data_IF_369569699503
#
_entry.id   IF_369569699503
#
_cell.length_a   1.000
_cell.length_b   1.000
_cell.length_c   1.000
_cell.angle_alpha   90.00
_cell.angle_beta   90.00
_cell.angle_gamma   90.00
#
_symmetry.space_group_name_H-M   'P 1'
#
loop_
_entity.id
_entity.type
_entity.pdbx_description
1 polymer ?
#
# COMPACT_ATOMS: atom_id res chain seq x y z
N UNK A 1 0.81 35.96 36.68
CA UNK A 1 0.75 34.92 35.50
C UNK A 1 -0.44 34.21 34.72
N UNK A 2 -0.53 35.07 33.80
CA UNK A 2 -1.48 34.64 32.70
C UNK A 2 -1.47 32.72 32.07
N UNK A 3 -1.89 32.23 32.41
CA UNK A 3 -1.70 30.94 31.59
C UNK A 3 -2.98 30.72 30.44
N UNK A 4 -2.96 31.29 28.97
CA UNK A 4 -3.85 30.55 28.00
C UNK A 4 -4.32 29.18 28.09
N UNK A 5 -5.40 28.86 28.00
CA UNK A 5 -5.63 27.28 27.39
C UNK A 5 -5.68 26.62 26.48
N UNK A 6 -5.42 26.12 25.98
CA UNK A 6 -4.71 25.58 24.32
C UNK A 6 -6.36 25.09 23.82
N UNK A 7 -6.84 25.36 22.84
CA UNK A 7 -7.63 25.18 21.85
C UNK A 7 -7.18 23.82 21.30
N UNK A 8 -8.38 22.83 21.86
CA UNK A 8 -8.68 21.16 21.55
C UNK A 8 -9.30 21.60 20.15
N UNK A 9 -8.33 21.59 19.16
CA UNK A 9 -9.59 21.12 17.57
C UNK A 9 -9.65 19.62 17.39
N UNK A 10 -11.17 18.97 17.80
CA UNK A 10 -11.66 17.93 17.17
C UNK A 10 -12.69 18.42 15.73
N UNK A 11 -12.31 18.15 15.06
CA UNK A 11 -13.02 18.40 13.50
C UNK A 11 -14.08 17.01 13.54
N UNK A 12 -14.95 17.15 14.00
CA UNK A 12 -16.22 16.43 13.87
C UNK A 12 -17.26 17.28 13.12
N UNK A 13 -17.55 16.70 11.71
CA UNK A 13 -17.67 17.32 10.48
C UNK A 13 -19.56 17.48 11.23
N UNK A 14 -20.21 18.64 11.60
CA UNK A 14 -21.66 18.97 11.22
C UNK A 14 -21.86 19.85 9.84
N UNK A 15 -22.78 18.95 9.17
CA UNK A 15 -23.41 19.52 8.12
C UNK A 15 -24.51 20.84 8.84
N UNK A 16 -23.50 22.15 8.30
CA UNK A 16 -24.40 23.16 8.29
C UNK A 16 -25.32 23.84 7.48
N UNK A 17 -26.17 23.94 7.44
CA UNK A 17 -27.03 24.72 6.18
C UNK A 17 -27.25 25.86 6.23
N UNK A 18 -27.27 26.75 4.49
CA UNK A 18 -26.73 27.10 4.05
C UNK A 18 -27.76 28.96 4.68
N UNK A 19 -26.62 29.33 4.98
CA UNK A 19 -26.72 30.84 5.07
C UNK A 19 -26.38 31.80 3.97
N UNK A 20 -27.26 31.80 3.03
CA UNK A 20 -26.45 32.63 1.93
C UNK A 20 -25.70 33.97 2.72
N UNK A 21 -24.60 34.35 2.16
CA UNK A 21 -23.59 35.98 2.08
C UNK A 21 -23.14 36.65 1.26
N UNK A 22 -23.78 37.15 0.33
CA UNK A 22 -22.65 37.42 -1.48
C UNK A 22 -21.85 38.49 -1.16
N UNK A 23 -20.64 38.22 -0.58
CA UNK A 23 -19.41 39.01 -0.78
C UNK A 23 -18.31 38.03 -0.38
N UNK A 24 -17.83 37.65 -1.01
CA UNK A 24 -16.57 36.76 -0.64
C UNK A 24 -15.87 36.53 -2.25
N UNK A 25 -15.25 37.23 -2.48
CA UNK A 25 -14.13 37.08 -3.68
C UNK A 25 -13.65 35.90 -3.98
N UNK A 26 -13.63 34.73 -4.84
CA UNK A 26 -12.95 33.48 -4.90
C UNK A 26 -11.98 33.32 -4.44
N UNK A 27 -11.17 33.15 -3.23
CA UNK A 27 -10.25 32.84 -2.97
C UNK A 27 -10.26 31.81 -3.70
N UNK A 28 -8.92 31.51 -4.35
CA UNK A 28 -8.47 30.42 -5.24
C UNK A 28 -7.63 29.63 -3.81
N UNK A 29 -8.26 28.90 -2.76
CA UNK A 29 -8.27 27.79 -1.96
C UNK A 29 -8.01 26.67 -2.73
N UNK A 30 -6.87 26.26 -3.13
CA UNK A 30 -6.36 24.83 -3.59
C UNK A 30 -7.06 24.06 -2.70
N UNK A 31 -7.59 22.96 -2.85
CA UNK A 31 -8.21 22.13 -2.22
C UNK A 31 -7.04 21.52 -2.20
N UNK A 32 -6.33 21.00 -1.12
CA UNK A 32 -5.10 20.17 -0.44
C UNK A 32 -5.37 18.36 -0.87
N UNK A 33 -4.65 17.83 -2.55
CA UNK A 33 -5.33 16.84 -3.01
C UNK A 33 -5.21 15.94 -1.94
N UNK A 34 -5.76 14.53 -1.74
CA UNK A 34 -5.76 13.22 -1.18
C UNK A 34 -4.34 13.30 -1.72
N UNK A 35 -3.33 12.74 -0.51
CA UNK A 35 -2.05 12.15 -1.11
C UNK A 35 -2.17 11.04 -1.59
N UNK A 36 -2.13 10.98 -2.85
CA UNK A 36 -2.18 9.54 -3.78
C UNK A 36 -0.77 9.33 -3.91
N UNK A 37 -0.38 7.98 -3.65
CA UNK A 37 1.06 7.34 -4.07
C UNK A 37 1.22 7.23 -5.00
N UNK A 38 2.27 6.97 -5.61
CA UNK A 38 2.36 6.48 -6.93
C UNK A 38 2.35 4.98 -7.16
N UNK A 39 2.54 4.25 -6.29
CA UNK A 39 2.53 2.94 -6.38
C UNK A 39 2.09 1.99 -5.25
N UNK A 40 1.18 1.00 -5.72
CA UNK A 40 0.43 0.56 -4.31
C UNK A 40 0.31 -1.19 -4.56
N UNK A 41 0.34 -1.85 -3.85
CA UNK A 41 -0.04 -3.10 -3.74
C UNK A 41 -1.43 -3.54 -3.59
N UNK A 42 -2.05 -4.24 -3.91
CA UNK A 42 -3.47 -4.37 -3.10
C UNK A 42 -3.34 -6.38 -3.53
N UNK A 43 -3.61 -7.08 -1.85
CA UNK A 43 -3.87 -8.39 -2.33
C UNK A 43 -5.13 -8.58 -2.22
N UNK A 44 -5.70 -10.09 -1.93
CA UNK A 44 -7.53 -10.19 -2.13
C UNK A 44 -7.46 -10.82 -0.72
N UNK A 45 -7.18 -10.23 0.55
CA UNK A 45 -7.00 -10.20 1.96
C UNK A 45 -7.67 -9.09 2.88
N UNK A 46 -8.11 -9.44 3.90
CA UNK A 46 -9.25 -8.29 4.14
C UNK A 46 -7.98 -7.62 4.95
N UNK A 47 -8.31 -6.38 5.06
CA UNK A 47 -7.17 -5.66 5.51
C UNK A 47 -6.23 -5.19 6.90
N UNK A 48 -7.45 -6.34 7.62
CA UNK A 48 -6.61 -6.94 8.83
C UNK A 48 -5.41 -8.11 8.97
N UNK A 49 -5.52 -8.83 7.26
CA UNK A 49 -4.94 -10.10 7.52
C UNK A 49 -3.46 -9.94 7.98
N UNK A 50 -2.98 -10.53 8.45
CA UNK A 50 -0.95 -10.19 8.82
C UNK A 50 -0.58 -11.30 7.67
N UNK A 51 0.10 -9.79 7.19
CA UNK A 51 1.27 -10.39 6.05
C UNK A 51 2.37 -9.92 6.44
N UNK A 52 3.41 -10.49 6.23
CA UNK A 52 4.76 -10.44 6.95
C UNK A 52 5.70 -9.03 5.52
N UNK A 53 5.38 -8.49 6.09
CA UNK A 53 6.41 -7.66 4.73
C UNK A 53 8.27 -7.70 5.11
N UNK A 54 8.29 -8.57 3.93
CA UNK A 54 10.49 -8.62 4.07
C UNK A 54 10.67 -7.28 3.12
N UNK A 55 11.69 -6.42 3.66
CA UNK A 55 12.08 -5.52 1.88
C UNK A 55 14.19 -6.06 2.37
N UNK A 56 14.33 -6.16 1.63
CA UNK A 56 15.43 -6.95 0.65
C UNK A 56 16.40 -5.59 0.26
N UNK A 57 17.46 -6.02 -0.51
CA UNK A 57 18.23 -4.69 -1.42
C UNK A 57 17.33 -4.60 -3.20
N UNK A 58 17.21 -5.79 -3.71
CA UNK A 58 16.74 -6.42 -4.61
C UNK A 58 15.00 -6.57 -4.65
N UNK A 59 14.20 -6.42 -3.73
CA UNK A 59 12.78 -6.71 -3.32
C UNK A 59 12.00 -6.53 -2.50
N UNK A 60 10.54 -6.30 -2.55
CA UNK A 60 9.90 -6.48 -1.42
C UNK A 60 9.01 -8.19 -1.52
N UNK A 61 9.29 -8.63 -0.41
CA UNK A 61 8.69 -9.65 -0.15
C UNK A 61 7.05 -10.04 0.44
N UNK A 62 6.39 -10.35 0.16
CA UNK A 62 4.98 -10.09 1.22
C UNK A 62 4.58 -11.65 1.34
N UNK A 63 4.26 -12.18 2.80
CA UNK A 63 4.05 -13.62 2.81
C UNK A 63 2.49 -13.38 3.59
N UNK A 64 1.54 -14.18 3.25
CA UNK A 64 0.26 -14.36 4.27
C UNK A 64 -0.16 -15.48 3.78
N UNK A 65 -1.02 -16.42 5.04
CA UNK A 65 -1.10 -17.45 5.24
C UNK A 65 -2.72 -17.50 4.47
N UNK A 66 -2.90 -18.22 3.49
CA UNK A 66 -3.91 -18.19 2.77
C UNK A 66 -4.88 -19.42 2.79
N UNK A 67 -5.81 -19.39 3.83
CA UNK A 67 -6.71 -20.73 4.31
C UNK A 67 -7.66 -20.99 3.30
N UNK A 68 -7.22 -21.76 2.31
CA UNK A 68 -8.32 -22.30 0.81
C UNK A 68 -8.05 -21.37 -0.32
N UNK A 69 -7.56 -20.30 -0.43
CA UNK A 69 -7.31 -19.67 -1.48
C UNK A 69 -6.13 -19.83 -2.54
N UNK A 70 -5.08 -20.12 -1.78
CA UNK A 70 -3.51 -20.79 -2.55
C UNK A 70 -4.27 -22.08 -3.18
N UNK A 71 -4.92 -23.29 -1.89
CA UNK A 71 -5.15 -24.48 -2.40
C UNK A 71 -6.39 -25.05 -3.27
N UNK A 72 -7.09 -24.09 -3.76
CA UNK A 72 -8.15 -23.82 -5.01
C UNK A 72 -7.19 -24.52 -6.25
N UNK A 73 -8.13 -24.81 -7.33
CA UNK A 73 -7.94 -25.60 -8.90
C UNK A 73 -7.52 -24.47 -9.75
N UNK A 74 -7.95 -22.77 -8.66
CA UNK A 74 -7.53 -21.16 -9.43
C UNK A 74 -5.85 -20.79 -9.08
N UNK A 75 -5.49 -20.55 -10.10
CA UNK A 75 -4.04 -19.83 -10.18
C UNK A 75 -3.81 -18.64 -9.96
N UNK A 76 -2.98 -17.93 -9.11
CA UNK A 76 -3.21 -16.60 -9.09
C UNK A 76 -2.41 -15.47 -9.53
N UNK A 77 -2.60 -14.15 -9.73
CA UNK A 77 -2.04 -13.60 -10.73
C UNK A 77 -1.77 -12.05 -10.12
N UNK A 78 -0.87 -11.35 -10.64
CA UNK A 78 -0.86 -9.92 -10.05
C UNK A 78 -1.58 -9.25 -11.63
N UNK A 79 -2.00 -8.40 -11.70
CA UNK A 79 -2.02 -7.25 -12.72
C UNK A 79 -1.81 -5.93 -12.57
N UNK A 80 -0.86 -5.42 -13.45
CA UNK A 80 -0.36 -3.52 -13.46
C UNK A 80 -1.63 -3.35 -14.05
N UNK A 81 -2.38 -2.05 -13.00
CA UNK A 81 -2.93 -1.42 -13.25
C UNK A 81 -2.59 0.01 -13.40
N UNK A 82 -2.87 1.06 -14.57
CA UNK A 82 -2.45 2.32 -14.81
C UNK A 82 -3.83 2.67 -13.99
N UNK A 83 -4.00 3.78 -12.81
CA UNK A 83 -5.24 4.50 -12.39
C UNK A 83 -5.14 5.97 -12.92
N UNK A 84 -4.02 6.42 -13.19
CA UNK A 84 -3.86 7.95 -13.35
C UNK A 84 -2.43 7.64 -14.15
N UNK A 85 -2.36 8.68 -15.18
CA UNK A 85 -1.10 8.84 -15.51
C UNK A 85 0.01 9.01 -14.50
N UNK A 86 1.23 7.95 -14.42
CA UNK A 86 2.10 7.71 -12.84
C UNK A 86 1.29 7.02 -12.11
N UNK A 87 0.43 6.85 -11.81
CA UNK A 87 -0.42 5.75 -10.75
C UNK A 87 -0.34 4.65 -11.22
N UNK A 88 0.52 3.77 -10.31
CA UNK A 88 -0.01 2.05 -10.69
C UNK A 88 -0.30 1.33 -9.79
N UNK A 89 -1.14 0.45 -9.38
CA UNK A 89 -2.10 -0.16 -8.51
C UNK A 89 -1.16 -1.83 -9.27
N UNK A 90 -0.88 -2.65 -8.47
CA UNK A 90 -0.76 -4.17 -8.65
C UNK A 90 -2.16 -4.59 -7.24
N UNK A 91 -2.68 -5.17 -8.88
CA UNK A 91 -4.01 -6.18 -8.20
C UNK A 91 -3.64 -7.48 -8.16
N UNK A 92 -3.45 -8.45 -7.05
CA UNK A 92 -3.59 -9.72 -6.59
C UNK A 92 -5.12 -10.48 -7.54
N UNK A 93 -5.44 -11.16 -8.14
CA UNK A 93 -6.52 -11.84 -7.80
C UNK A 93 -6.24 -13.73 -8.45
N UNK A 94 -7.32 -14.25 -7.81
CA UNK A 94 -7.37 -15.82 -8.54
C UNK A 94 -7.84 -15.86 -9.56
N UNK A 95 -7.62 -16.52 -10.56
CA UNK A 95 -8.15 -17.13 -11.90
C UNK A 95 -9.58 -18.07 -11.78
N UNK A 96 -10.70 -18.05 -12.29
CA UNK A 96 -11.11 -19.22 -12.61
C UNK A 96 -12.62 -18.38 -11.81
N UNK A 97 -12.26 -18.09 -10.35
CA UNK A 97 -13.68 -17.41 -9.50
C UNK A 97 -13.84 -15.89 -9.91
N UNK A 98 -15.36 -15.99 -10.70
CA UNK A 98 -16.00 -15.13 -10.88
C UNK A 98 -16.40 -14.01 -9.46
N UNK A 99 -16.43 -14.96 -8.20
CA UNK A 99 -16.95 -14.83 -7.05
C UNK A 99 -15.99 -14.88 -5.60
N UNK A 100 -14.38 -14.08 -5.65
CA UNK A 100 -14.18 -13.48 -4.41
C UNK A 100 -14.52 -12.54 -4.53
N UNK A 101 -15.83 -12.50 -3.54
CA UNK A 101 -16.24 -10.75 -2.62
C UNK A 101 -16.60 -9.25 -3.25
N UNK A 102 -15.87 -9.96 -4.79
CA UNK A 102 -16.20 -8.41 -4.93
C UNK A 102 -17.00 -8.61 -5.75
N UNK A 103 -18.71 -8.67 -4.93
CA UNK A 103 -20.22 -8.43 -5.53
C UNK A 103 -19.81 -6.63 -5.18
N UNK A 104 -19.92 -6.22 -6.31
CA UNK A 104 -19.95 -4.45 -6.72
C UNK A 104 -21.47 -3.93 -5.37
N UNK A 105 -22.07 -5.02 -4.94
CA UNK A 105 -23.21 -4.54 -3.81
C UNK A 105 -22.82 -4.70 -2.92
N UNK A 106 -21.73 -4.83 -2.06
CA UNK A 106 -20.13 -5.14 -0.93
C UNK A 106 -19.31 -3.78 -1.13
N UNK A 107 -19.29 -2.74 -0.54
CA UNK A 107 -18.43 -1.71 -0.98
C UNK A 107 -17.07 -2.12 -0.12
N UNK A 108 -16.54 -3.34 0.16
CA UNK A 108 -15.64 -3.67 0.86
C UNK A 108 -14.05 -2.90 0.56
N UNK A 109 -13.80 -1.83 1.24
CA UNK A 109 -13.04 -0.96 1.18
C UNK A 109 -11.72 -1.62 1.76
N UNK A 110 -11.81 -2.60 2.77
CA UNK A 110 -11.09 -3.10 3.92
C UNK A 110 -10.18 -4.47 2.86
N UNK A 111 -9.77 -3.76 1.95
CA UNK A 111 -8.48 -4.54 1.43
C UNK A 111 -7.34 -4.18 1.79
N UNK A 112 -6.15 -5.45 1.78
CA UNK A 112 -4.98 -5.00 2.12
C UNK A 112 -4.29 -4.57 0.92
N UNK A 113 -3.17 -3.25 1.61
CA UNK A 113 -3.25 -2.57 0.94
C UNK A 113 -1.49 -2.42 1.30
N UNK A 114 -0.27 -1.95 0.42
CA UNK A 114 0.87 -1.72 1.02
C UNK A 114 0.95 -0.60 -0.01
N UNK A 115 1.94 0.33 -0.04
CA UNK A 115 2.67 1.58 -0.60
C UNK A 115 3.95 1.21 -0.96
N UNK A 116 4.17 1.23 -2.36
CA UNK A 116 5.44 0.93 -2.83
C UNK A 116 6.24 2.05 -2.84
N UNK A 117 7.69 2.07 -2.61
CA UNK A 117 8.71 2.84 -2.87
C UNK A 117 8.65 3.14 -4.38
N UNK A 118 9.06 4.58 -5.07
CA UNK A 118 9.17 4.31 -7.10
C UNK A 118 10.36 3.44 -7.05
N UNK A 119 11.68 3.32 -6.00
CA UNK A 119 12.50 2.33 -6.31
C UNK A 119 12.07 0.66 -7.08
N UNK A 120 10.74 0.37 -6.91
CA UNK A 120 10.19 -0.79 -7.15
C UNK A 120 10.10 -0.89 -9.14
N UNK A 121 9.17 -2.18 -9.18
CA UNK A 121 9.79 -2.53 -10.58
C UNK A 121 8.27 -3.50 -10.50
N UNK A 122 6.76 -2.51 -10.85
CA UNK A 122 5.90 -3.11 -10.68
C UNK A 122 5.70 -4.05 -12.03
N UNK A 123 6.32 -4.07 -12.97
CA UNK A 123 6.12 -5.10 -14.27
C UNK A 123 6.56 -6.38 -14.33
N UNK A 124 7.50 -6.26 -12.67
CA UNK A 124 7.86 -7.48 -12.86
C UNK A 124 7.98 -8.18 -11.53
N UNK A 125 6.20 -7.94 -10.99
CA UNK A 125 5.74 -9.00 -9.95
C UNK A 125 5.86 -10.31 -10.25
N UNK A 126 5.98 -10.92 -9.60
CA UNK A 126 5.33 -12.55 -9.51
C UNK A 126 5.13 -12.91 -8.14
N UNK A 127 3.85 -13.75 -8.37
CA UNK A 127 2.67 -14.40 -7.71
C UNK A 127 3.25 -15.89 -7.00
N UNK A 128 3.14 -16.20 -5.88
CA UNK A 128 3.55 -17.71 -5.90
C UNK A 128 2.33 -18.52 -4.76
N UNK A 129 2.00 -19.48 -4.90
CA UNK A 129 1.38 -20.48 -3.77
C UNK A 129 2.38 -21.42 -3.43
N UNK A 130 2.60 -21.02 -2.04
CA UNK A 130 3.51 -22.21 -1.35
C UNK A 130 3.03 -22.83 -0.59
N UNK A 131 2.80 -24.10 -0.11
CA UNK A 131 2.26 -24.90 1.08
C UNK A 131 0.90 -23.94 1.62
N UNK A 132 -0.07 -23.58 0.85
CA UNK A 132 -1.16 -22.49 1.47
C UNK A 132 -0.68 -21.19 1.70
N UNK A 133 0.72 -20.61 1.64
CA UNK A 133 0.47 -19.15 1.75
C UNK A 133 1.37 -18.55 0.08
N UNK A 134 0.60 -17.17 0.31
CA UNK A 134 0.35 -16.32 -0.64
C UNK A 134 1.74 -15.49 -0.78
N UNK A 135 2.63 -16.00 -1.64
CA UNK A 135 4.09 -14.75 -1.75
C UNK A 135 4.02 -13.98 -2.84
N UNK A 136 3.79 -13.09 -2.80
CA UNK A 136 4.34 -11.69 -3.43
C UNK A 136 5.37 -10.91 -3.91
N UNK A 137 5.97 -11.33 -4.73
CA UNK A 137 7.32 -10.47 -4.77
C UNK A 137 7.72 -9.21 -6.04
N UNK A 138 8.15 -8.21 -5.15
CA UNK A 138 7.83 -7.29 -6.01
C UNK A 138 9.50 -6.07 -6.13
N UNK A 139 9.89 -6.44 -7.25
CA UNK A 139 11.57 -6.26 -7.54
C UNK A 139 11.71 -4.51 -7.62
N UNK A 140 13.00 -4.34 -7.03
CA UNK A 140 13.79 -3.20 -7.28
C UNK A 140 14.54 -2.63 -7.82
N UNK A 141 14.88 -1.74 -8.34
CA UNK A 141 15.95 -1.46 -9.20
C UNK A 141 17.29 -1.52 -8.66
N UNK A 142 18.19 -2.17 -9.21
CA UNK A 142 19.15 -2.69 -8.64
C UNK A 142 20.06 -1.22 -8.37
N UNK A 143 20.23 -0.14 -8.70
CA UNK A 143 21.29 1.00 -8.96
C UNK A 143 20.36 2.24 -7.72
N UNK A 144 20.03 1.54 -6.60
CA UNK A 144 20.45 2.27 -5.57
C UNK A 144 20.86 2.18 -4.18
N UNK A 145 21.94 1.61 -4.57
CA UNK A 145 23.27 1.60 -3.29
C UNK A 145 23.14 3.52 -3.08
N UNK A 146 22.76 3.51 -1.78
CA UNK A 146 23.16 5.24 -1.09
C UNK A 146 24.73 4.84 -1.26
N UNK A 147 25.08 5.53 -2.72
CA UNK A 147 26.80 6.02 -1.90
C UNK A 147 27.25 7.24 -0.85
N UNK A 148 26.99 6.33 0.20
CA UNK A 148 27.16 7.15 1.41
C UNK A 148 28.28 7.38 2.05
N UNK A 149 29.71 8.01 1.47
CA UNK A 149 30.29 8.13 1.60
C UNK A 149 30.64 8.90 2.55
N UNK A 150 31.83 8.04 3.77
CA UNK A 150 31.81 8.09 4.94
C UNK A 150 32.61 7.14 5.77
N UNK A 151 34.19 6.62 5.17
CA UNK A 151 35.05 5.88 5.34
C UNK A 151 35.04 5.22 7.18
N UNK A 152 35.38 3.93 7.06
CA UNK A 152 36.21 3.34 8.47
C UNK A 152 35.61 2.04 8.73
N UNK A 153 35.44 1.21 8.32
CA UNK A 153 36.75 0.20 9.09
C UNK A 153 35.98 -1.39 9.81
N UNK A 154 36.25 -2.27 9.05
CA UNK A 154 36.07 -4.00 10.31
C UNK A 154 34.65 -3.72 10.24
N UNK A 155 33.91 -4.90 9.52
CA UNK A 155 33.02 -5.85 10.64
C UNK A 155 32.27 -6.98 9.44
N UNK A 156 32.67 -7.95 8.64
CA UNK A 156 31.69 -9.28 8.85
C UNK A 156 30.65 -9.60 8.86
N UNK A 157 29.28 -9.63 7.92
CA UNK A 157 28.43 -10.66 8.07
C UNK A 157 27.17 -9.91 8.78
N UNK A 158 25.90 -9.37 7.78
CA UNK A 158 24.70 -10.04 7.69
C UNK A 158 23.66 -9.03 7.18
N UNK A 159 22.93 -9.81 5.61
CA UNK A 159 22.37 -9.05 5.07
C UNK A 159 20.94 -8.40 6.26
N UNK A 160 20.77 -7.21 6.60
CA UNK A 160 19.91 -6.89 7.36
C UNK A 160 18.62 -6.67 6.14
N UNK A 161 17.62 -7.80 5.93
CA UNK A 161 16.60 -7.76 5.70
C UNK A 161 15.39 -6.72 6.92
N UNK A 162 14.93 -5.59 6.28
CA UNK A 162 14.38 -4.83 7.44
C UNK A 162 12.96 -5.48 7.18
N UNK A 163 12.65 -6.17 8.31
CA UNK A 163 11.15 -6.43 8.72
C UNK A 163 10.00 -6.03 9.47
N UNK A 164 8.96 -5.26 8.61
CA UNK A 164 7.84 -4.50 9.13
C UNK A 164 7.03 -5.91 9.36
N UNK A 165 6.22 -5.76 10.38
CA UNK A 165 5.23 -6.15 10.85
C UNK A 165 4.57 -4.94 10.42
N UNK A 166 2.90 -5.34 9.74
CA UNK A 166 2.00 -4.33 9.60
C UNK A 166 0.79 -5.29 10.53
N UNK A 167 0.84 -4.48 11.71
CA UNK A 167 -0.94 -4.62 12.05
C UNK A 167 -1.61 -4.07 12.18
#
# INVERSE_FOLDING_TARGET
>A
MRVHPIPRNINNTLIHHHHHNPTREPGKNLRRLPHIFNRVLELPLRSEADVAVEERHDCFRFVAETVGLCNGDGEMRAYMVEIHPGITKIVVRTNGSSSLGLSLDELELDVWRFRLPESTRPELVTVACVDGDLIVTVPKNAEEEDDDGGGGDFGQGIGSGRLVLVQ
#
